data_IF_442179770155
#
_entry.id   IF_442179770155
#
_cell.length_a   1.000
_cell.length_b   1.000
_cell.length_c   1.000
_cell.angle_alpha   90.00
_cell.angle_beta   90.00
_cell.angle_gamma   90.00
#
_symmetry.space_group_name_H-M   'P 1'
#
loop_
_entity.id
_entity.type
_entity.pdbx_description
1 polymer ?
#
# COMPACT_ATOMS: atom_id res chain seq x y z
N UNK A 1 22.29 -40.58 -24.49
CA UNK A 1 22.18 -39.33 -24.65
C UNK A 1 22.13 -39.18 -22.79
N UNK A 2 22.75 -38.74 -22.15
CA UNK A 2 22.73 -37.81 -20.94
C UNK A 2 21.76 -36.57 -20.83
N UNK A 3 20.63 -36.11 -20.28
CA UNK A 3 20.16 -35.04 -20.05
C UNK A 3 20.67 -34.67 -18.57
N UNK A 4 21.81 -33.51 -19.03
CA UNK A 4 22.11 -32.40 -17.46
C UNK A 4 21.45 -32.03 -16.94
N UNK A 5 20.55 -32.28 -15.96
CA UNK A 5 19.79 -31.70 -15.34
C UNK A 5 20.26 -30.54 -14.40
N UNK A 6 19.90 -29.66 -15.09
CA UNK A 6 20.87 -27.88 -14.46
C UNK A 6 19.48 -27.85 -13.52
N UNK A 7 20.21 -28.19 -11.89
CA UNK A 7 20.22 -27.62 -10.77
C UNK A 7 19.80 -26.48 -10.65
N UNK A 8 18.61 -25.46 -10.38
CA UNK A 8 19.06 -24.20 -10.46
C UNK A 8 18.58 -23.75 -8.76
N UNK A 9 19.96 -23.11 -8.43
CA UNK A 9 19.86 -22.51 -7.06
C UNK A 9 18.70 -22.16 -6.14
N UNK A 10 18.34 -22.91 -5.42
CA UNK A 10 17.07 -22.63 -4.55
C UNK A 10 16.90 -20.90 -4.00
N UNK A 11 18.44 -20.15 -4.06
CA UNK A 11 18.20 -18.81 -3.62
C UNK A 11 18.14 -17.65 -4.64
N UNK A 12 17.74 -18.11 -5.63
CA UNK A 12 17.90 -17.28 -7.03
C UNK A 12 16.06 -16.74 -7.27
N UNK A 13 15.66 -18.00 -7.69
CA UNK A 13 13.78 -17.69 -7.46
C UNK A 13 13.04 -17.21 -6.60
N UNK A 14 13.22 -16.69 -5.54
CA UNK A 14 12.59 -15.84 -4.37
C UNK A 14 12.87 -14.77 -4.28
N UNK A 15 14.65 -14.28 -4.81
CA UNK A 15 14.70 -12.69 -5.63
C UNK A 15 14.02 -12.37 -6.07
N UNK A 16 13.92 -13.38 -7.41
CA UNK A 16 13.15 -12.83 -8.93
C UNK A 16 11.95 -12.69 -8.39
N UNK A 17 10.86 -13.35 -7.73
CA UNK A 17 9.88 -13.30 -7.19
C UNK A 17 9.10 -11.72 -6.40
N UNK A 18 10.21 -11.62 -6.13
CA UNK A 18 10.27 -10.62 -4.42
C UNK A 18 10.37 -9.22 -5.76
N UNK A 19 11.24 -9.13 -6.78
CA UNK A 19 11.50 -7.81 -7.32
C UNK A 19 10.66 -7.69 -8.45
N UNK A 20 9.78 -8.81 -8.81
CA UNK A 20 8.95 -8.72 -9.82
C UNK A 20 7.64 -7.92 -9.31
N UNK A 21 7.34 -8.55 -8.24
CA UNK A 21 5.87 -8.18 -7.88
C UNK A 21 6.08 -6.84 -7.06
N UNK A 22 7.42 -6.43 -6.49
CA UNK A 22 8.15 -5.03 -6.58
C UNK A 22 7.56 -3.83 -7.72
N UNK A 23 8.44 -4.34 -8.77
CA UNK A 23 7.94 -3.57 -9.84
C UNK A 23 6.40 -3.51 -10.26
N UNK A 24 5.55 -4.52 -10.55
CA UNK A 24 4.65 -4.71 -11.02
C UNK A 24 3.39 -4.03 -9.92
N UNK A 25 3.84 -3.60 -8.32
CA UNK A 25 2.97 -3.04 -7.65
C UNK A 25 3.22 -1.27 -7.88
N UNK A 26 4.90 -0.95 -8.07
CA UNK A 26 4.75 0.47 -8.89
C UNK A 26 4.38 0.66 -10.05
N UNK A 27 4.22 -0.29 -11.05
CA UNK A 27 3.32 -0.27 -12.36
C UNK A 27 1.96 0.09 -11.76
N UNK A 28 1.15 -0.38 -10.90
CA UNK A 28 0.29 -0.31 -10.61
C UNK A 28 -0.33 0.86 -10.04
N UNK A 29 0.77 1.18 -9.38
CA UNK A 29 0.59 2.71 -8.49
C UNK A 29 0.45 3.65 -9.82
N UNK A 30 2.19 3.48 -11.18
CA UNK A 30 2.06 4.97 -11.97
C UNK A 30 0.38 4.86 -12.89
N UNK A 31 -0.35 3.33 -12.89
CA UNK A 31 -1.28 3.21 -13.81
C UNK A 31 -2.70 4.12 -12.89
N UNK A 32 -2.45 4.28 -11.98
CA UNK A 32 -3.31 4.71 -10.56
C UNK A 32 -2.81 6.26 -10.48
N UNK A 33 -1.71 6.92 -10.82
CA UNK A 33 -1.55 8.56 -10.81
C UNK A 33 -1.66 9.17 -12.53
N UNK A 34 -1.50 8.09 -13.60
CA UNK A 34 -2.39 8.21 -14.78
C UNK A 34 -3.75 8.30 -14.67
N UNK A 35 -4.63 7.63 -13.48
CA UNK A 35 -6.08 7.81 -13.90
C UNK A 35 -6.13 6.89 -14.75
N UNK A 36 -5.87 5.72 -15.08
CA UNK A 36 -6.14 4.51 -15.30
C UNK A 36 -6.25 3.40 -14.35
N UNK A 37 -7.25 3.12 -13.79
CA UNK A 37 -7.55 2.60 -12.48
C UNK A 37 -7.90 1.28 -12.97
N UNK A 38 -8.31 0.96 -14.81
CA UNK A 38 -8.63 -0.30 -14.82
C UNK A 38 -7.59 -0.93 -15.21
N UNK A 39 -6.82 -0.67 -15.95
CA UNK A 39 -5.18 -1.24 -15.96
C UNK A 39 -4.20 -1.48 -14.41
N UNK A 40 -4.49 -0.30 -13.67
CA UNK A 40 -4.08 -0.62 -12.31
C UNK A 40 -4.65 -1.78 -11.42
N UNK A 41 -5.90 -2.26 -12.08
CA UNK A 41 -6.93 -3.41 -11.39
C UNK A 41 -6.12 -4.71 -12.15
N UNK A 42 -6.13 -4.51 -13.03
CA UNK A 42 -5.89 -5.25 -13.97
C UNK A 42 -4.10 -6.25 -13.35
N UNK A 43 -3.31 -5.27 -12.95
CA UNK A 43 -2.04 -5.27 -12.40
C UNK A 43 -2.31 -5.85 -11.30
N UNK A 44 -3.40 -5.51 -10.56
CA UNK A 44 -3.22 -6.01 -8.94
C UNK A 44 -3.77 -7.40 -9.07
N UNK A 45 -4.67 -7.63 -10.19
CA UNK A 45 -5.22 -9.18 -10.22
C UNK A 45 -3.91 -9.52 -10.45
N UNK A 46 -3.19 -9.43 -11.39
CA UNK A 46 -2.31 -10.39 -12.15
C UNK A 46 -1.23 -10.53 -11.04
N UNK A 47 -1.10 -9.50 -10.13
CA UNK A 47 0.06 -9.90 -8.60
C UNK A 47 -0.67 -10.73 -7.89
N UNK A 48 -1.92 -10.77 -7.52
CA UNK A 48 -2.88 -11.53 -6.44
C UNK A 48 -2.68 -12.61 -7.27
N UNK A 49 -2.75 -13.14 -8.14
CA UNK A 49 -2.75 -14.38 -9.13
C UNK A 49 -1.08 -15.07 -8.79
N UNK A 50 -0.36 -14.44 -8.70
CA UNK A 50 1.01 -14.79 -8.83
C UNK A 50 1.64 -15.18 -7.10
N UNK A 51 0.93 -14.28 -6.14
CA UNK A 51 1.48 -14.17 -4.64
C UNK A 51 0.07 -13.62 -3.94
N UNK A 52 -1.34 -14.49 -4.01
CA UNK A 52 -2.26 -14.09 -3.24
C UNK A 52 -2.08 -13.76 -1.96
N UNK A 53 -2.52 -12.31 -1.64
CA UNK A 53 -2.65 -12.03 -0.58
C UNK A 53 -0.88 -11.18 -0.24
N UNK A 54 -0.54 -11.14 -0.67
CA UNK A 54 1.14 -10.30 -0.68
C UNK A 54 0.71 -8.44 -0.17
N UNK A 55 1.34 -8.35 0.58
CA UNK A 55 1.74 -6.88 0.63
C UNK A 55 1.69 -6.15 -0.16
N UNK A 56 1.97 -6.37 -1.39
CA UNK A 56 2.12 -6.06 -3.00
C UNK A 56 0.66 -5.93 -3.45
N UNK A 57 -0.05 -6.69 -3.33
CA UNK A 57 -1.57 -7.21 -4.26
C UNK A 57 -2.36 -6.50 -3.49
N UNK A 58 -1.91 -6.41 -2.35
CA UNK A 58 -2.87 -5.83 -1.31
C UNK A 58 -3.34 -4.39 -1.38
N UNK A 59 -1.70 -3.82 -1.15
CA UNK A 59 -1.76 -2.40 -1.34
C UNK A 59 -1.92 -1.86 -2.82
N UNK A 60 -1.79 -2.62 -4.13
CA UNK A 60 -2.09 -2.26 -5.02
C UNK A 60 -3.65 -2.18 -5.40
N UNK A 61 -4.30 -2.90 -5.23
CA UNK A 61 -5.83 -3.31 -4.88
C UNK A 61 -6.40 -1.77 -3.89
N UNK A 62 -6.02 -1.26 -3.12
CA UNK A 62 -6.36 -0.34 -2.15
C UNK A 62 -6.03 1.17 -2.73
N UNK A 63 -4.44 0.70 -3.36
CA UNK A 63 -4.92 2.44 -4.08
C UNK A 63 -5.51 2.54 -5.12
N UNK A 64 -6.14 1.42 -5.83
CA UNK A 64 -7.21 1.53 -7.06
C UNK A 64 -7.95 2.00 -6.37
N UNK A 65 -8.58 1.58 -5.57
CA UNK A 65 -10.16 1.79 -4.30
C UNK A 65 -10.15 3.23 -4.74
N UNK A 66 -8.76 3.55 -3.42
CA UNK A 66 -8.80 4.72 -2.99
C UNK A 66 -8.71 6.08 -4.56
N UNK A 67 -7.94 5.77 -5.80
CA UNK A 67 -8.14 6.48 -6.83
C UNK A 67 -9.69 7.01 -7.53
N UNK A 68 -10.28 6.06 -7.01
CA UNK A 68 -12.14 5.97 -7.45
C UNK A 68 -12.82 6.78 -6.58
N UNK A 69 -12.06 6.94 -5.71
CA UNK A 69 -12.79 7.50 -3.93
C UNK A 69 -13.27 6.33 -3.11
N UNK A 70 -13.22 5.19 -3.08
CA UNK A 70 -13.64 3.90 -2.36
C UNK A 70 -12.66 3.59 -1.84
N UNK A 71 -13.39 4.52 -0.45
CA UNK A 71 -12.26 5.19 0.47
C UNK A 71 -12.78 3.40 1.42
N UNK A 72 -13.96 3.33 1.78
CA UNK A 72 -14.30 1.98 2.32
C UNK A 72 -13.48 0.75 1.91
N UNK A 73 -14.06 0.27 0.44
CA UNK A 73 -12.92 -1.04 -0.19
C UNK A 73 -11.54 -0.70 0.22
N UNK A 74 -11.17 0.45 -0.35
CA UNK A 74 -9.15 0.73 0.28
C UNK A 74 -9.61 -0.11 1.69
N UNK A 75 -10.06 0.92 3.28
CA UNK A 75 -10.03 0.49 4.12
C UNK A 75 -9.89 -1.25 4.54
N UNK A 76 -11.41 -1.58 3.91
CA UNK A 76 -11.38 -3.51 3.89
C UNK A 76 -10.42 -4.06 3.52
N UNK A 77 -10.12 -3.63 2.43
CA UNK A 77 -8.38 -4.40 1.52
C UNK A 77 -7.02 -4.09 2.43
N UNK A 78 -6.99 -2.86 2.81
CA UNK A 78 -5.77 -3.03 4.09
C UNK A 78 -6.02 -3.77 5.20
N UNK A 79 -6.34 -3.83 5.93
CA UNK A 79 -7.39 -4.76 7.41
C UNK A 79 -6.07 -6.00 7.43
N UNK A 80 -6.43 -6.52 6.52
CA UNK A 80 -4.99 -7.78 6.82
C UNK A 80 -3.76 -7.40 7.22
N UNK A 81 -3.30 -6.31 6.19
CA UNK A 81 -2.11 -5.89 6.60
C UNK A 81 -2.05 -5.10 8.06
N UNK A 82 -3.20 -4.26 8.11
CA UNK A 82 -2.82 -3.75 9.82
C UNK A 82 -3.09 -4.20 10.82
N UNK A 83 -3.94 -5.59 10.69
CA UNK A 83 -4.14 -6.56 12.29
C UNK A 83 -2.75 -7.36 12.09
N UNK A 84 -1.44 -7.54 11.03
CA UNK A 84 -0.70 -8.36 11.01
C UNK A 84 0.51 -7.46 11.49
N UNK A 85 0.35 -6.05 11.43
CA UNK A 85 1.62 -5.13 11.95
C UNK A 85 2.57 -4.58 10.94
N UNK A 86 1.56 -4.46 9.82
CA UNK A 86 2.18 -4.44 8.57
C UNK A 86 2.65 -2.96 8.53
N UNK A 87 3.54 -2.24 8.50
CA UNK A 87 4.34 -1.29 8.44
C UNK A 87 3.77 -0.70 7.22
N UNK A 88 3.78 -0.82 5.69
CA UNK A 88 3.47 -0.47 5.04
C UNK A 88 1.44 0.03 5.10
N UNK A 89 1.31 -1.67 5.23
CA UNK A 89 -0.34 -1.59 5.06
C UNK A 89 -1.02 -0.50 6.22
N UNK A 90 -0.56 -0.62 7.53
CA UNK A 90 -1.11 -0.04 8.30
C UNK A 90 -0.91 1.79 8.19
N UNK A 91 0.48 2.58 7.08
CA UNK A 91 0.41 3.70 6.57
C UNK A 91 -0.72 4.15 5.15
N UNK A 92 -0.28 2.84 4.71
CA UNK A 92 -1.56 3.10 3.44
C UNK A 92 -3.15 3.06 3.90
N UNK A 93 -3.52 2.44 5.27
CA UNK A 93 -4.73 2.09 5.96
C UNK A 93 -4.69 3.98 6.53
N UNK A 94 -3.70 4.44 7.06
CA UNK A 94 -3.71 5.57 7.74
C UNK A 94 -4.08 7.04 6.62
N UNK A 95 -3.80 6.76 5.03
CA UNK A 95 -3.72 7.53 4.08
C UNK A 95 -5.31 7.16 3.85
N UNK A 96 -6.06 6.11 3.61
CA UNK A 96 -6.87 6.04 3.70
C UNK A 96 -8.12 7.10 4.74
N UNK A 97 -7.77 6.56 6.02
CA UNK A 97 -8.22 7.39 7.07
C UNK A 97 -8.36 8.89 6.72
N UNK A 98 -7.13 9.69 6.70
CA UNK A 98 -6.82 10.93 6.46
C UNK A 98 -7.98 11.30 5.41
N UNK A 99 -8.04 10.73 4.26
CA UNK A 99 -9.11 11.15 3.10
C UNK A 99 -10.47 11.04 3.28
N UNK A 100 -10.60 10.16 4.46
CA UNK A 100 -12.03 9.79 5.01
C UNK A 100 -12.05 11.15 5.72
N UNK A 101 -11.56 11.83 6.57
CA UNK A 101 -11.35 12.88 7.71
C UNK A 101 -12.07 12.05 8.64
N UNK A 102 -11.22 10.50 9.06
CA UNK A 102 -11.22 10.21 10.45
C UNK A 102 -9.81 10.36 11.05
N UNK A 103 -9.74 11.63 11.65
CA UNK A 103 -8.73 12.13 11.44
C UNK A 103 -7.90 11.11 13.17
N UNK A 104 -8.99 11.45 13.81
CA UNK A 104 -8.48 10.16 15.47
C UNK A 104 -8.20 9.06 15.68
N UNK A 105 -8.96 8.24 14.14
CA UNK A 105 -8.68 6.84 13.99
C UNK A 105 -6.97 6.62 13.37
N UNK A 106 -6.81 7.84 12.33
CA UNK A 106 -5.54 7.50 11.57
C UNK A 106 -5.00 7.89 12.95
N UNK A 107 -4.86 8.71 13.62
CA UNK A 107 -3.71 9.35 15.03
C UNK A 107 -3.29 8.03 15.86
N UNK A 108 -4.68 7.21 16.27
CA UNK A 108 -4.59 6.09 16.85
C UNK A 108 -4.25 5.20 16.15
N UNK A 109 -4.09 4.47 15.00
CA UNK A 109 -2.91 4.19 14.03
C UNK A 109 -1.87 3.97 13.82
N UNK A 110 -1.50 5.56 13.56
CA UNK A 110 0.05 6.23 13.30
C UNK A 110 1.22 5.81 14.40
N UNK A 111 0.18 6.40 15.95
CA UNK A 111 0.70 5.96 16.68
C UNK A 111 1.16 4.31 17.41
N UNK A 112 0.64 3.53 16.12
CA UNK A 112 1.27 2.25 16.36
C UNK A 112 2.12 1.29 15.51
N UNK A 113 2.32 2.43 14.52
CA UNK A 113 2.90 1.52 13.15
C UNK A 113 4.80 1.51 13.74
N UNK A 114 5.30 0.34 13.22
CA UNK A 114 6.51 0.28 13.64
C UNK A 114 7.42 0.98 13.36
N UNK A 115 8.43 1.58 13.90
CA UNK A 115 9.29 2.37 12.61
C UNK A 115 10.28 1.35 12.38
N UNK A 116 11.38 2.73 11.86
CA UNK A 116 12.41 1.34 11.01
C UNK A 116 12.62 1.29 9.57
N UNK A 117 11.44 1.88 9.34
CA UNK A 117 11.32 1.72 7.52
C UNK A 117 11.38 3.30 7.13
N UNK A 118 12.57 3.67 6.80
CA UNK A 118 12.80 5.28 6.32
C UNK A 118 11.51 6.12 5.90
N UNK A 119 11.21 5.07 4.39
CA UNK A 119 10.16 5.53 3.63
C UNK A 119 8.58 6.13 4.76
N UNK A 120 8.09 4.30 5.17
CA UNK A 120 6.95 4.87 5.96
C UNK A 120 7.46 5.65 7.40
N UNK A 121 8.08 5.75 7.40
CA UNK A 121 8.42 6.65 8.87
C UNK A 121 8.60 8.59 8.65
N UNK A 122 9.23 8.27 6.91
CA UNK A 122 9.24 9.86 6.25
C UNK A 122 7.30 9.85 6.51
N UNK A 123 6.17 9.25 5.93
CA UNK A 123 4.66 9.35 5.75
C UNK A 123 4.24 9.56 6.91
N UNK A 124 4.33 8.99 8.31
CA UNK A 124 4.22 8.82 9.84
C UNK A 124 4.23 10.54 9.65
N UNK A 125 5.77 11.01 9.80
CA UNK A 125 6.36 12.14 9.70
C UNK A 125 5.25 13.31 9.28
N UNK A 126 4.85 12.89 7.57
CA UNK A 126 4.04 14.28 6.87
C UNK A 126 2.46 14.29 7.47
N UNK A 127 2.32 13.23 7.89
CA UNK A 127 0.55 13.21 8.50
C UNK A 127 1.14 13.59 9.74
N UNK A 128 2.12 13.87 10.93
CA UNK A 128 2.07 14.29 11.49
C UNK A 128 2.37 16.34 12.10
N UNK A 129 2.65 16.34 10.52
CA UNK A 129 2.96 17.61 10.30
C UNK A 129 1.24 18.82 10.00
N UNK A 130 0.71 17.89 9.25
CA UNK A 130 -0.75 17.79 9.05
C UNK A 130 -2.22 17.68 9.84
N UNK A 131 -1.17 17.23 10.89
CA UNK A 131 -2.76 17.54 11.91
C UNK A 131 -2.48 19.32 12.93
N UNK A 132 -1.80 19.99 12.55
CA UNK A 132 -1.79 21.28 13.30
C UNK A 132 -2.10 22.24 12.62
N UNK A 133 -2.79 21.80 11.15
CA UNK A 133 -3.32 22.84 10.08
C UNK A 133 -4.85 23.12 9.67
N UNK A 134 -5.34 22.10 10.74
CA UNK A 134 -7.06 21.98 10.75
C UNK A 134 -7.87 22.59 11.59
N UNK A 135 -6.93 23.68 12.42
CA UNK A 135 -7.31 24.67 13.10
C UNK A 135 -6.83 25.98 12.83
N UNK A 136 -7.46 26.70 12.15
CA UNK A 136 -7.31 28.28 11.21
C UNK A 136 -7.86 28.06 10.01
N UNK A 137 -9.15 27.80 9.83
CA UNK A 137 -9.30 28.34 7.79
C UNK A 137 -11.16 28.41 8.61
N UNK A 138 -11.78 28.96 9.13
CA UNK A 138 -13.17 29.31 9.61
C UNK A 138 -13.05 30.58 10.37
N UNK A 139 -12.48 31.39 10.22
CA UNK A 139 -12.88 32.90 10.32
C UNK A 139 -13.36 33.68 9.29
N UNK A 140 -14.59 33.85 9.73
CA UNK A 140 -15.18 35.41 9.38
C UNK A 140 -14.71 35.77 8.48
N UNK A 141 -15.34 36.44 6.98
CA UNK A 141 -16.32 37.69 6.47
C UNK A 141 -18.16 36.79 5.85
#
# INVERSE_FOLDING_TARGET
MSASCISVAPGSSTKIGVGLRRHLAEAAFLACVSNDVERARRIAKGLDAIAPGSRESVIAYAVADLTVGDIEAALKALRPLSDADDAYGMAFQALALHLAGRLSERDALLGRVPGGYPDVDGLVAAFGKNSVGYVGERDIW
#
